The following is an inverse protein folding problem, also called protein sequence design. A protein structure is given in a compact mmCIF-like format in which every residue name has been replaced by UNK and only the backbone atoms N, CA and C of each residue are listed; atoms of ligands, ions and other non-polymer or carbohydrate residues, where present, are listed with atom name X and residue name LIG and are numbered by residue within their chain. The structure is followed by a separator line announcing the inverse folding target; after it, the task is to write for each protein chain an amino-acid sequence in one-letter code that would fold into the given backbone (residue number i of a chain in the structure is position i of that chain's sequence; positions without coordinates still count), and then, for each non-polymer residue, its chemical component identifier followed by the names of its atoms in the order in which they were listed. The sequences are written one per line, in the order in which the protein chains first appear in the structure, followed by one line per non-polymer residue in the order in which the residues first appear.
data_IF_081875735395
#
_entry.id   IF_081875735395
#
_cell.length_a   1.000
_cell.length_b   1.000
_cell.length_c   1.000
_cell.angle_alpha   90.00
_cell.angle_beta   90.00
_cell.angle_gamma   90.00
#
_symmetry.space_group_name_H-M   'P 1'
#
loop_
_entity.id
_entity.type
_entity.pdbx_description
1 polymer ?
#
# COMPACT_ATOMS: atom_id res chain seq x y z
N UNK A 1 26.74 8.24 33.96
CA UNK A 1 25.93 8.47 34.32
C UNK A 1 24.91 8.41 33.70
N UNK A 2 23.80 7.49 34.45
CA UNK A 2 22.41 7.42 33.86
C UNK A 2 21.69 8.55 33.04
N UNK A 3 21.31 9.08 31.40
CA UNK A 3 20.18 9.54 31.59
C UNK A 3 19.18 9.86 32.21
N UNK A 4 18.63 10.62 32.88
CA UNK A 4 17.45 10.37 33.84
C UNK A 4 16.86 11.36 32.89
N UNK A 5 15.66 10.71 32.32
CA UNK A 5 14.28 11.45 31.16
C UNK A 5 13.72 12.78 32.46
N UNK A 6 13.27 13.45 32.39
CA UNK A 6 12.37 14.57 33.35
C UNK A 6 11.09 14.24 33.08
N UNK A 7 10.30 13.29 34.57
CA UNK A 7 9.29 12.43 34.56
C UNK A 7 8.27 14.09 34.84
N UNK A 8 8.05 15.27 34.50
CA UNK A 8 7.15 16.47 34.54
C UNK A 8 7.07 16.82 33.33
N UNK A 9 7.84 16.03 32.08
CA UNK A 9 7.24 16.84 30.96
C UNK A 9 5.98 16.60 30.42
N UNK A 10 4.87 17.05 29.89
CA UNK A 10 3.33 17.34 29.35
C UNK A 10 3.73 16.86 27.91
N UNK A 11 2.88 16.30 27.14
CA UNK A 11 2.84 15.95 25.44
C UNK A 11 2.32 17.48 25.31
N UNK A 12 3.35 18.21 24.38
CA UNK A 12 2.46 19.72 23.97
C UNK A 12 1.03 19.32 23.19
N UNK A 13 0.05 20.11 23.57
CA UNK A 13 -1.18 20.26 22.89
C UNK A 13 -1.28 21.46 21.76
N UNK A 14 -1.89 21.68 20.82
CA UNK A 14 -2.67 20.33 20.64
C UNK A 14 -1.88 19.11 19.75
N UNK A 15 -2.16 17.81 20.19
CA UNK A 15 -1.79 16.99 19.56
C UNK A 15 -1.87 16.62 17.98
N UNK A 16 -1.01 16.25 17.23
CA UNK A 16 -1.56 15.64 15.97
C UNK A 16 -2.54 15.35 15.35
N UNK A 17 -3.44 13.96 15.87
CA UNK A 17 -4.47 13.80 16.19
C UNK A 17 -5.62 15.20 16.29
N UNK A 18 -5.75 16.63 17.03
CA UNK A 18 -6.40 17.21 17.11
C UNK A 18 -6.23 17.97 16.22
N UNK A 19 -4.72 18.41 15.65
CA UNK A 19 -4.77 19.26 14.59
C UNK A 19 -5.45 18.81 13.85
N UNK A 20 -5.26 17.38 13.13
CA UNK A 20 -5.86 16.82 11.87
C UNK A 20 -7.48 16.93 12.07
N UNK A 21 -8.05 16.89 13.28
CA UNK A 21 -9.59 16.58 13.08
C UNK A 21 -10.21 18.18 13.36
N UNK A 22 -9.61 19.23 13.84
CA UNK A 22 -9.41 20.82 13.62
C UNK A 22 -9.43 20.97 11.91
N UNK A 23 -8.53 20.34 11.43
CA UNK A 23 -8.58 20.92 9.89
C UNK A 23 -9.99 20.43 9.06
N UNK A 24 -9.78 18.88 9.13
CA UNK A 24 -11.26 17.93 8.93
C UNK A 24 -12.64 18.47 8.92
N UNK A 25 -12.56 19.22 9.75
CA UNK A 25 -13.89 20.44 10.10
C UNK A 25 -13.84 21.45 9.57
N UNK A 26 -12.61 21.66 9.29
CA UNK A 26 -12.84 23.37 7.99
C UNK A 26 -12.70 23.27 6.94
N UNK A 27 -12.82 21.64 6.19
CA UNK A 27 -13.72 21.51 5.04
C UNK A 27 -15.05 21.79 4.79
N UNK A 28 -14.87 22.54 3.26
CA UNK A 28 -16.71 23.02 3.26
C UNK A 28 -17.12 22.44 2.52
N UNK A 29 -16.80 20.64 1.86
CA UNK A 29 -17.21 19.79 1.10
C UNK A 29 -17.36 18.58 1.18
N UNK A 30 -17.86 17.59 1.10
CA UNK A 30 -17.78 16.39 1.78
C UNK A 30 -16.35 15.61 0.28
N UNK A 31 -15.49 15.06 1.83
CA UNK A 31 -14.41 14.36 0.85
C UNK A 31 -14.56 12.98 0.19
N UNK A 32 -15.83 12.54 0.43
CA UNK A 32 -16.14 11.06 0.34
C UNK A 32 -17.01 11.76 -1.23
N UNK A 33 -17.90 12.55 -1.53
CA UNK A 33 -18.11 13.04 -2.68
C UNK A 33 -17.14 13.35 -3.22
N UNK A 34 -16.05 13.88 -3.20
CA UNK A 34 -14.64 14.56 -4.12
C UNK A 34 -14.06 13.83 -4.34
N UNK A 35 -13.71 12.15 -3.69
CA UNK A 35 -13.10 11.16 -4.70
C UNK A 35 -13.88 10.22 -5.15
N UNK A 36 -15.36 10.24 -5.42
CA UNK A 36 -15.90 9.83 -5.81
C UNK A 36 -16.27 10.45 -7.34
N UNK A 37 -16.09 11.72 -7.44
CA UNK A 37 -15.93 12.78 -8.74
C UNK A 37 -14.53 12.70 -9.58
N UNK A 38 -13.79 12.14 -8.48
CA UNK A 38 -11.94 12.48 -9.65
C UNK A 38 -11.71 10.73 -10.11
N UNK A 39 -12.58 10.14 -9.10
CA UNK A 39 -12.00 8.67 -9.77
C UNK A 39 -12.99 7.49 -9.71
N UNK A 40 -14.02 8.13 -9.36
CA UNK A 40 -15.04 7.17 -9.97
C UNK A 40 -15.37 5.67 -8.66
N UNK A 41 -16.66 5.89 -8.54
CA UNK A 41 -17.21 4.45 -7.89
C UNK A 41 -16.65 3.25 -7.91
N UNK A 42 -16.46 2.55 -9.13
CA UNK A 42 -16.01 1.25 -9.36
C UNK A 42 -14.82 1.48 -9.14
N UNK A 43 -13.83 2.21 -9.57
CA UNK A 43 -12.34 2.26 -9.18
C UNK A 43 -12.10 2.05 -7.86
N UNK A 44 -12.54 3.42 -7.44
CA UNK A 44 -12.46 2.99 -5.64
C UNK A 44 -13.12 1.62 -5.17
N UNK A 45 -13.73 1.25 -5.65
CA UNK A 45 -14.26 -0.13 -5.14
C UNK A 45 -13.32 -1.12 -5.30
N UNK A 46 -12.91 -1.36 -6.79
CA UNK A 46 -11.45 -2.40 -7.12
C UNK A 46 -10.47 -1.90 -6.04
N UNK A 47 -10.39 -0.57 -5.95
CA UNK A 47 -9.10 -0.44 -5.13
C UNK A 47 -9.11 -0.93 -3.36
N UNK A 48 -11.11 -0.57 -2.78
CA UNK A 48 -10.31 -1.01 -1.68
C UNK A 48 -10.35 -2.79 -1.67
N UNK A 49 -11.06 -3.27 -2.68
CA UNK A 49 -11.17 -5.02 -2.27
C UNK A 49 -9.67 -5.47 -2.51
N UNK A 50 -9.01 -4.69 -3.67
CA UNK A 50 -7.36 -5.24 -3.64
C UNK A 50 -6.55 -5.34 -2.46
N UNK A 51 -6.71 -3.44 -1.99
CA UNK A 51 -6.25 -2.88 -0.61
C UNK A 51 -6.32 -4.14 0.39
N UNK A 52 -7.38 -4.31 0.83
CA UNK A 52 -8.02 -5.46 2.04
C UNK A 52 -7.58 -6.89 1.61
N UNK A 53 -7.06 -7.31 0.59
CA UNK A 53 -6.19 -8.15 0.06
C UNK A 53 -5.34 -8.47 0.50
N UNK A 54 -4.33 -7.09 0.09
CA UNK A 54 -2.86 -6.87 0.21
C UNK A 54 -2.56 -6.70 1.80
N UNK A 55 -3.52 -6.08 2.94
CA UNK A 55 -3.52 -5.64 3.55
C UNK A 55 -3.43 -7.05 4.99
N UNK A 56 -4.50 -8.09 4.47
CA UNK A 56 -4.44 -9.51 5.27
C UNK A 56 -3.78 -10.04 4.55
N UNK A 57 -3.18 -10.22 3.79
CA UNK A 57 -1.54 -10.81 3.35
C UNK A 57 -0.39 -11.21 4.08
N UNK A 58 0.06 -12.23 4.66
CA UNK A 58 1.04 -12.31 5.87
C UNK A 58 2.55 -12.19 5.36
N UNK A 59 2.62 -12.12 3.51
CA UNK A 59 3.95 -11.30 3.01
C UNK A 59 4.06 -9.96 3.02
N UNK A 60 2.71 -9.28 2.44
CA UNK A 60 2.58 -7.96 1.33
C UNK A 60 1.92 -6.89 2.71
N UNK A 61 1.56 -7.77 3.38
CA UNK A 61 0.59 -6.25 4.45
C UNK A 61 1.51 -5.51 5.41
N UNK A 62 2.68 -6.55 5.80
CA UNK A 62 3.45 -5.56 6.73
C UNK A 62 4.24 -5.13 5.62
N UNK A 63 5.04 -3.79 5.69
CA UNK A 63 5.91 -3.04 5.17
C UNK A 63 6.61 -2.27 6.29
N UNK A 64 6.59 -2.03 7.37
CA UNK A 64 7.31 -1.73 8.18
C UNK A 64 8.90 -1.96 8.27
N UNK A 65 9.23 -3.18 7.58
CA UNK A 65 10.61 -3.90 7.58
C UNK A 65 11.61 -2.98 6.52
N UNK A 66 10.71 -2.01 5.68
CA UNK A 66 11.34 -1.99 4.62
C UNK A 66 12.67 -0.35 4.73
N UNK A 67 11.81 0.17 5.88
CA UNK A 67 13.25 1.20 6.50
C UNK A 67 14.04 1.06 7.38
N UNK A 68 14.03 -0.55 8.05
CA UNK A 68 14.69 -1.25 9.28
C UNK A 68 16.08 -1.76 9.03
N UNK A 69 15.81 -2.64 7.57
CA UNK A 69 16.41 -4.00 6.71
C UNK A 69 18.41 -3.82 5.81
N UNK A 70 18.58 -4.00 5.91
CA UNK A 70 19.76 -4.05 5.24
C UNK A 70 19.42 -4.28 3.71
N UNK A 71 20.08 -4.02 2.86
CA UNK A 71 20.30 -4.44 1.45
C UNK A 71 19.74 -5.73 1.01
N UNK A 72 20.13 -6.71 1.81
CA UNK A 72 20.24 -8.55 1.35
C UNK A 72 18.96 -8.62 1.77
N UNK A 73 17.96 -8.18 3.15
CA UNK A 73 17.30 -8.51 3.69
C UNK A 73 15.96 -8.12 2.61
N UNK A 74 16.23 -6.62 2.09
CA UNK A 74 15.48 -6.55 1.61
C UNK A 74 14.76 -6.77 0.19
N UNK A 75 15.87 -6.82 -0.46
CA UNK A 75 15.85 -7.60 -1.86
C UNK A 75 14.86 -9.24 -1.60
N UNK A 76 15.64 -10.28 -0.59
CA UNK A 76 14.85 -11.27 -0.49
C UNK A 76 13.33 -11.12 -0.06
N UNK A 77 12.65 -10.03 0.11
CA UNK A 77 11.65 -9.67 1.27
C UNK A 77 10.57 -9.25 -0.21
N UNK A 78 11.49 -8.40 -1.31
CA UNK A 78 11.04 -7.87 -2.80
C UNK A 78 10.70 -9.72 -3.37
N UNK A 79 11.26 -10.12 -3.29
CA UNK A 79 11.16 -11.46 -4.60
C UNK A 79 10.50 -12.18 -3.70
N UNK A 80 9.95 -12.44 -2.29
CA UNK A 80 8.76 -13.31 -2.39
C UNK A 80 7.63 -12.20 -2.22
N UNK A 81 7.55 -11.46 -2.40
CA UNK A 81 6.21 -10.02 -2.47
C UNK A 81 5.88 -10.28 -3.92
N UNK A 82 7.06 -10.84 -4.99
CA UNK A 82 6.95 -10.38 -6.36
C UNK A 82 6.12 -11.50 -6.58
N UNK A 83 6.74 -13.09 -5.76
CA UNK A 83 6.35 -14.41 -5.93
C UNK A 83 4.67 -14.33 -5.95
N UNK A 84 4.40 -13.83 -4.37
CA UNK A 84 3.09 -13.96 -4.02
C UNK A 84 2.17 -13.41 -4.80
N UNK A 85 2.81 -11.72 -5.29
CA UNK A 85 1.82 -11.18 -6.64
C UNK A 85 1.51 -12.14 -7.37
N UNK A 86 2.45 -13.29 -7.63
CA UNK A 86 1.64 -13.80 -9.38
C UNK A 86 1.20 -14.99 -8.63
N UNK A 87 1.03 -15.20 -7.42
CA UNK A 87 0.25 -16.19 -6.81
C UNK A 87 -1.32 -15.66 -6.75
N UNK A 88 -1.38 -14.40 -6.05
CA UNK A 88 -2.70 -13.69 -5.51
C UNK A 88 -3.58 -13.38 -7.24
N UNK A 89 -2.46 -13.13 -8.91
CA UNK A 89 -3.09 -12.94 -9.84
C UNK A 89 -3.43 -13.91 -9.99
N UNK A 90 -3.19 -15.26 -10.18
CA UNK A 90 -3.60 -16.53 -10.27
C UNK A 90 -4.90 -16.64 -9.32
N UNK A 91 -4.78 -16.60 -8.46
CA UNK A 91 -5.77 -16.87 -7.12
C UNK A 91 -7.44 -16.30 -7.34
N UNK A 92 -7.11 -15.28 -7.83
CA UNK A 92 -8.58 -14.21 -7.97
C UNK A 92 -8.71 -13.74 -9.20
N UNK A 93 -7.61 -14.24 -10.33
CA UNK A 93 -8.11 -14.00 -11.76
C UNK A 93 -7.45 -12.36 -12.04
N UNK A 94 -6.80 -11.97 -11.89
CA UNK A 94 -6.61 -10.12 -11.62
C UNK A 94 -6.41 -9.53 -13.27
N UNK A 95 -7.11 -8.70 -13.54
CA UNK A 95 -6.91 -7.97 -14.82
C UNK A 95 -5.68 -7.31 -14.35
N UNK A 96 -5.20 -6.34 -15.64
CA UNK A 96 -3.87 -5.80 -15.84
C UNK A 96 -3.99 -4.03 -15.02
N UNK A 97 -5.83 -4.11 -14.46
CA UNK A 97 -5.98 -3.31 -14.01
C UNK A 97 -5.65 -3.07 -12.81
N UNK A 98 -6.71 -4.02 -12.38
CA UNK A 98 -6.30 -4.92 -11.09
C UNK A 98 -4.98 -4.98 -10.30
N UNK A 99 -4.24 -5.66 -11.55
CA UNK A 99 -2.86 -5.70 -11.09
C UNK A 99 -2.36 -4.25 -10.84
N UNK A 100 -2.32 -2.82 -11.54
CA UNK A 100 -2.00 -2.05 -11.95
C UNK A 100 -1.99 -1.15 -10.16
N UNK A 101 -3.28 -1.49 -9.57
CA UNK A 101 -3.96 -0.98 -8.65
C UNK A 101 -2.92 -1.03 -7.44
N UNK A 102 -2.76 -3.07 -7.61
CA UNK A 102 -1.85 -3.54 -6.87
C UNK A 102 -0.81 -3.43 -6.62
N UNK A 103 -0.28 -3.45 -7.65
CA UNK A 103 1.22 -2.39 -7.41
C UNK A 103 1.82 -1.72 -7.33
N UNK A 104 0.71 -0.34 -7.69
CA UNK A 104 0.93 0.99 -7.18
C UNK A 104 0.32 1.31 -5.60
N UNK A 105 -0.75 0.34 -5.18
CA UNK A 105 -0.85 0.76 -3.37
C UNK A 105 0.34 -0.47 -3.29
N UNK A 106 1.01 -1.74 -3.52
CA UNK A 106 1.97 -2.29 -2.64
C UNK A 106 3.57 -1.22 -2.84
N UNK A 107 4.38 -0.10 -3.78
CA UNK A 107 4.60 0.67 -3.84
C UNK A 107 6.02 0.32 -3.86
N UNK A 108 6.58 -0.76 -4.12
CA UNK A 108 7.94 -1.31 -4.13
C UNK A 108 9.08 -1.40 -5.49
N UNK A 109 9.72 -0.55 -5.31
CA UNK A 109 10.75 -0.97 -5.97
C UNK A 109 11.53 -2.75 -5.82
N UNK A 110 10.91 -3.43 -6.87
CA UNK A 110 11.95 -4.62 -6.67
C UNK A 110 12.31 -5.58 -8.06
N UNK A 111 12.92 -6.32 -8.33
CA UNK A 111 13.67 -7.37 -9.52
C UNK A 111 12.00 -7.29 -10.10
N UNK A 112 11.11 -8.14 -9.26
CA UNK A 112 9.59 -8.42 -10.24
C UNK A 112 8.76 -7.49 -10.73
N UNK A 113 8.79 -6.13 -9.78
CA UNK A 113 7.96 -4.97 -10.25
C UNK A 113 8.01 -4.21 -11.35
N UNK A 114 9.91 -3.63 -11.63
CA UNK A 114 9.98 -2.73 -12.26
C UNK A 114 10.27 -3.34 -13.64
N UNK A 115 10.66 -4.30 -13.82
CA UNK A 115 10.89 -4.65 -15.37
C UNK A 115 10.31 -6.11 -16.08
N UNK A 116 10.18 -6.87 -15.15
CA UNK A 116 9.36 -8.38 -15.29
C UNK A 116 8.04 -8.22 -15.19
N UNK A 117 7.05 -7.49 -14.42
CA UNK A 117 5.87 -7.50 -14.12
C UNK A 117 5.48 -6.53 -15.42
N UNK A 118 5.52 -5.44 -15.80
CA UNK A 118 5.17 -4.25 -16.61
C UNK A 118 4.78 -5.00 -18.44
N UNK A 119 6.00 -5.84 -18.90
CA UNK A 119 5.75 -6.05 -19.71
C UNK A 119 5.62 -7.69 -19.72
N UNK A 120 6.02 -8.39 -18.86
CA UNK A 120 5.78 -10.03 -18.82
C UNK A 120 4.14 -10.52 -18.19
N UNK A 121 3.98 -10.00 -17.38
CA UNK A 121 2.45 -10.23 -16.40
C UNK A 121 1.58 -9.88 -17.56
N UNK A 122 1.54 -8.90 -18.64
CA UNK A 122 0.85 -8.75 -20.17
C UNK A 122 0.31 -10.10 -20.56
N UNK A 123 1.52 -11.04 -20.57
CA UNK A 123 1.76 -12.13 -21.47
C UNK A 123 0.26 -13.16 -21.19
N UNK A 124 1.05 -13.28 -19.43
CA UNK A 124 0.07 -14.28 -18.35
C UNK A 124 -1.20 -14.00 -18.28
N UNK A 125 -1.76 -12.57 -18.40
CA UNK A 125 -2.92 -12.05 -18.46
C UNK A 125 -3.72 -12.37 -19.88
N UNK A 126 -2.75 -11.96 -20.93
CA UNK A 126 -3.62 -12.79 -22.09
C UNK A 126 -3.17 -13.92 -22.64
N UNK A 127 -2.65 -14.81 -21.13
CA UNK A 127 -2.76 -16.39 -21.82
C UNK A 127 -3.92 -17.39 -21.52
N UNK A 128 -4.77 -16.28 -20.53
CA UNK A 128 -6.19 -17.21 -20.33
C UNK A 128 -7.32 -16.64 -20.70
N UNK A 129 -7.93 -17.38 -21.63
CA UNK A 129 -9.23 -16.88 -22.95
C UNK A 129 -10.29 -16.38 -21.56
#
# INVERSE_FOLDING_TARGET
MAVRFPRHLKPIEPQGTQLLAQEREKATFDPKALMVTLYGEEYLKKRDEILNILENDPVLGDKTHRYYTGRDVRFNKALAAGKRFIELIKKHNWTREEFGIADFLFDESGPIFGFHLVPFASQYVYANP
#
